data_IF_724463491997
#
_entry.id   IF_724463491997
#
_cell.length_a   1.000
_cell.length_b   1.000
_cell.length_c   1.000
_cell.angle_alpha   90.00
_cell.angle_beta   90.00
_cell.angle_gamma   90.00
#
_symmetry.space_group_name_H-M   'P 1'
#
loop_
_entity.id
_entity.type
_entity.pdbx_description
1 polymer ?
#
# COMPACT_ATOMS: atom_id res chain seq x y z
N UNK A 1 -64.95 -46.19 27.89
CA UNK A 1 -64.93 -44.75 28.39
C UNK A 1 -63.61 -44.35 28.84
N UNK A 2 -63.00 -43.52 28.98
CA UNK A 2 -61.65 -43.28 28.97
C UNK A 2 -60.90 -43.28 27.38
N UNK A 3 -60.77 -42.41 26.35
CA UNK A 3 -59.79 -41.89 24.93
C UNK A 3 -58.54 -41.86 25.95
N UNK A 4 -56.95 -41.77 25.88
CA UNK A 4 -55.97 -41.60 25.99
C UNK A 4 -55.45 -40.46 24.55
N UNK A 5 -55.35 -39.64 24.82
CA UNK A 5 -54.75 -38.53 24.17
C UNK A 5 -52.78 -38.73 24.05
N UNK A 6 -52.14 -39.14 22.86
CA UNK A 6 -50.40 -39.34 22.82
C UNK A 6 -50.13 -38.37 21.96
N UNK A 7 -50.20 -36.90 23.09
CA UNK A 7 -49.16 -36.14 22.35
C UNK A 7 -47.72 -36.03 22.02
N UNK A 8 -47.32 -35.99 20.69
CA UNK A 8 -46.16 -36.20 20.18
C UNK A 8 -46.10 -34.78 19.65
N UNK A 9 -45.34 -34.33 20.85
CA UNK A 9 -44.19 -33.64 20.53
C UNK A 9 -43.20 -33.52 19.09
N UNK A 10 -43.55 -32.45 18.28
CA UNK A 10 -42.32 -32.28 16.92
C UNK A 10 -41.20 -31.93 17.86
N UNK A 11 -39.96 -31.83 17.27
CA UNK A 11 -38.97 -31.40 17.30
C UNK A 11 -38.36 -30.08 16.15
N UNK A 12 -38.39 -29.32 16.59
CA UNK A 12 -38.11 -27.80 15.27
C UNK A 12 -36.43 -28.29 15.49
N UNK A 13 -36.23 -28.83 14.13
CA UNK A 13 -34.68 -28.57 13.87
C UNK A 13 -34.60 -27.11 13.28
N UNK A 14 -33.96 -26.54 14.27
CA UNK A 14 -33.36 -25.20 13.85
C UNK A 14 -32.32 -25.44 13.15
N UNK A 15 -32.11 -25.87 11.96
CA UNK A 15 -30.82 -26.07 10.87
C UNK A 15 -29.90 -24.08 10.90
N UNK A 16 -28.69 -24.63 12.28
CA UNK A 16 -28.28 -22.81 11.72
C UNK A 16 -27.46 -23.13 10.44
N UNK A 17 -28.12 -22.53 9.00
CA UNK A 17 -27.70 -22.85 7.90
C UNK A 17 -26.16 -21.21 7.92
N UNK A 18 -25.13 -21.83 7.85
CA UNK A 18 -23.97 -21.46 7.92
C UNK A 18 -23.89 -21.05 6.22
N UNK A 19 -24.07 -19.62 6.37
CA UNK A 19 -23.98 -19.54 5.04
C UNK A 19 -22.00 -19.40 4.34
N UNK A 20 -21.69 -20.31 3.18
CA UNK A 20 -20.68 -20.54 2.80
C UNK A 20 -19.92 -19.23 3.05
N UNK A 21 -19.05 -18.55 3.59
CA UNK A 21 -18.21 -17.17 3.82
C UNK A 21 -17.43 -17.78 2.50
N UNK A 22 -17.46 -17.11 1.23
CA UNK A 22 -16.86 -16.76 0.22
C UNK A 22 -15.54 -16.55 -0.02
N UNK A 23 -14.50 -17.90 0.09
CA UNK A 23 -13.14 -17.21 0.67
C UNK A 23 -12.70 -16.55 -0.50
N UNK A 24 -11.99 -15.49 0.29
CA UNK A 24 -11.27 -14.40 -0.79
C UNK A 24 -10.27 -14.77 -1.40
N UNK A 25 -9.72 -14.54 -2.53
CA UNK A 25 -8.38 -15.42 -3.26
C UNK A 25 -7.35 -14.98 -2.47
N UNK A 26 -6.32 -15.62 -2.38
CA UNK A 26 -4.67 -15.59 -1.74
C UNK A 26 -4.25 -14.79 -1.66
N UNK A 27 -4.38 -14.11 -3.64
CA UNK A 27 -3.39 -12.96 -3.54
C UNK A 27 -4.27 -11.52 -2.76
N UNK A 28 -5.36 -11.44 -2.46
CA UNK A 28 -6.23 -10.49 -2.02
C UNK A 28 -5.72 -10.48 -0.31
N UNK A 29 -6.30 -11.65 0.17
CA UNK A 29 -4.79 -11.72 1.96
C UNK A 29 -3.98 -11.53 1.90
N UNK A 30 -3.54 -10.54 2.88
CA UNK A 30 -2.00 -10.50 3.54
C UNK A 30 -2.19 -11.92 4.46
N UNK A 31 -0.69 -12.01 4.66
CA UNK A 31 -0.29 -13.03 5.52
C UNK A 31 -0.35 -12.72 6.61
N UNK A 32 -1.80 -13.30 7.11
CA UNK A 32 -2.31 -13.36 8.75
C UNK A 32 -2.47 -14.83 9.26
N UNK A 33 -3.39 -15.70 8.45
CA UNK A 33 -3.15 -17.20 8.87
C UNK A 33 -3.04 -18.08 7.94
N UNK A 34 -2.42 -18.00 6.32
CA UNK A 34 -2.20 -18.96 5.36
C UNK A 34 -1.48 -19.84 5.62
N UNK A 35 -0.09 -18.93 6.37
CA UNK A 35 1.76 -19.29 6.54
C UNK A 35 2.32 -18.73 4.94
N UNK A 36 1.89 -18.23 4.85
CA UNK A 36 2.25 -17.21 3.29
C UNK A 36 1.57 -18.14 2.31
N UNK A 37 2.46 -17.19 0.98
CA UNK A 37 2.10 -18.01 -0.53
C UNK A 37 2.73 -19.07 -0.81
N UNK A 38 1.72 -20.45 -1.27
CA UNK A 38 2.29 -21.98 -0.73
C UNK A 38 2.43 -22.15 -2.86
N UNK A 39 3.56 -22.53 -3.47
CA UNK A 39 4.05 -22.91 -4.27
C UNK A 39 3.26 -24.31 -4.78
N UNK A 40 2.75 -24.40 -5.66
CA UNK A 40 2.30 -25.78 -6.41
C UNK A 40 0.76 -26.35 -5.89
N UNK A 41 0.66 -25.44 -4.74
CA UNK A 41 -1.21 -25.70 -4.49
C UNK A 41 -1.74 -24.69 -5.42
N UNK A 42 -1.46 -23.96 -5.65
CA UNK A 42 -1.93 -22.77 -6.60
C UNK A 42 -1.32 -22.31 -7.97
N UNK A 43 -1.83 -23.20 -9.09
CA UNK A 43 -1.69 -22.60 -10.41
C UNK A 43 -1.10 -21.44 -10.66
N UNK A 44 -1.66 -20.15 -9.88
CA UNK A 44 -1.40 -18.84 -9.97
C UNK A 44 -0.31 -18.59 -9.41
N UNK A 45 0.64 -19.55 -8.58
CA UNK A 45 1.92 -18.52 -7.50
C UNK A 45 2.66 -19.04 -8.23
N UNK A 46 3.76 -17.50 -8.70
CA UNK A 46 5.10 -17.37 -8.61
C UNK A 46 6.06 -17.38 -8.18
N UNK A 47 7.39 -18.25 -8.14
CA UNK A 47 8.63 -18.55 -7.18
C UNK A 47 9.82 -18.88 -7.31
N UNK A 48 10.56 -17.79 -7.47
CA UNK A 48 11.98 -17.65 -7.63
C UNK A 48 12.93 -17.51 -6.81
N UNK A 49 13.87 -17.90 -6.63
CA UNK A 49 15.43 -17.90 -5.04
C UNK A 49 16.48 -17.20 -6.10
N UNK A 50 16.26 -15.81 -5.53
CA UNK A 50 17.69 -15.43 -6.08
C UNK A 50 18.97 -15.23 -4.75
N UNK A 51 20.20 -14.62 -4.88
CA UNK A 51 20.84 -14.42 -3.51
C UNK A 51 22.08 -12.79 -4.05
N UNK A 52 21.85 -12.38 -2.97
CA UNK A 52 22.90 -11.62 -3.08
C UNK A 52 24.30 -11.83 -2.50
N UNK A 53 25.10 -11.09 -2.68
CA UNK A 53 26.74 -11.48 -2.64
C UNK A 53 27.36 -10.37 -2.02
N UNK A 54 27.70 -10.74 -0.37
CA UNK A 54 28.26 -9.34 0.59
C UNK A 54 29.30 -10.18 0.85
N UNK A 55 30.58 -9.32 1.05
CA UNK A 55 32.17 -9.81 1.02
C UNK A 55 32.17 -11.18 0.92
N UNK A 56 32.24 -11.85 0.05
CA UNK A 56 32.09 -13.23 -0.32
C UNK A 56 31.57 -14.08 0.45
N UNK A 57 30.30 -13.80 0.85
CA UNK A 57 29.13 -14.69 1.45
C UNK A 57 27.93 -14.91 0.24
N UNK A 58 26.94 -15.35 0.52
CA UNK A 58 25.95 -15.65 -0.59
C UNK A 58 24.62 -15.48 0.40
N UNK A 59 23.96 -14.51 0.19
CA UNK A 59 22.17 -14.65 0.95
C UNK A 59 21.56 -14.45 0.31
N UNK A 60 20.44 -15.95 0.36
CA UNK A 60 19.67 -16.18 -0.56
C UNK A 60 18.32 -16.01 -0.40
N UNK A 61 17.66 -15.19 -0.91
CA UNK A 61 16.21 -15.39 -0.98
C UNK A 61 15.32 -16.05 -1.83
N UNK A 62 14.30 -15.76 -1.05
CA UNK A 62 13.28 -16.57 -2.39
C UNK A 62 12.20 -15.60 -2.18
N UNK A 63 11.63 -14.84 -3.63
CA UNK A 63 10.17 -13.96 -3.82
C UNK A 63 8.80 -15.05 -4.12
N UNK A 64 7.75 -14.84 -3.94
CA UNK A 64 6.58 -15.20 -4.15
C UNK A 64 5.63 -14.08 -4.62
N UNK A 65 4.76 -14.41 -6.07
CA UNK A 65 3.75 -13.40 -6.10
C UNK A 65 2.09 -14.22 -6.20
N UNK A 66 1.21 -13.92 -6.28
CA UNK A 66 -0.19 -14.79 -6.80
C UNK A 66 -0.51 -13.11 -7.24
N UNK A 67 -1.33 -13.55 -8.33
CA UNK A 67 -2.41 -12.72 -8.93
C UNK A 67 -4.10 -13.44 -8.61
N UNK A 68 -5.51 -12.56 -8.25
CA UNK A 68 -6.59 -12.75 -8.30
C UNK A 68 -7.76 -11.62 -8.78
N UNK A 69 -8.34 -11.54 -9.76
CA UNK A 69 -9.48 -11.09 -9.79
C UNK A 69 -10.59 -10.44 -8.52
N UNK A 70 -10.61 -9.78 -8.23
CA UNK A 70 -11.18 -8.99 -7.28
C UNK A 70 -12.74 -9.63 -7.30
N UNK A 71 -13.57 -10.22 -8.29
CA UNK A 71 -14.90 -10.36 -8.78
C UNK A 71 -15.45 -9.10 -9.04
N UNK A 72 -15.25 -7.92 -9.24
CA UNK A 72 -15.48 -6.52 -10.05
C UNK A 72 -14.64 -6.74 -11.25
N UNK A 73 -15.18 -6.14 -12.43
CA UNK A 73 -14.57 -5.68 -13.27
C UNK A 73 -13.48 -4.88 -13.68
N UNK A 74 -12.55 -5.53 -13.95
CA UNK A 74 -10.89 -5.05 -14.14
C UNK A 74 -10.43 -4.93 -12.97
N UNK A 75 -10.23 -5.33 -11.68
CA UNK A 75 -9.57 -5.26 -11.05
C UNK A 75 -9.33 -6.44 -10.10
N UNK A 76 -8.05 -6.20 -10.06
CA UNK A 76 -6.86 -7.40 -9.78
C UNK A 76 -6.46 -7.15 -7.94
N UNK A 77 -6.31 -7.94 -7.10
CA UNK A 77 -5.49 -8.11 -5.87
C UNK A 77 -3.86 -9.04 -6.89
N UNK A 78 -2.80 -8.29 -6.21
CA UNK A 78 -1.73 -8.66 -6.46
C UNK A 78 -1.23 -8.94 -5.16
N UNK A 79 -0.53 -10.15 -4.59
CA UNK A 79 0.75 -10.36 -3.69
C UNK A 79 1.72 -10.18 -3.77
N UNK A 80 2.69 -10.12 -3.02
CA UNK A 80 4.00 -9.69 -3.19
C UNK A 80 4.71 -10.67 -1.98
N UNK A 81 5.14 -11.26 -1.78
CA UNK A 81 5.98 -11.95 -0.09
C UNK A 81 7.37 -12.50 -0.48
N UNK A 82 8.54 -11.67 0.28
CA UNK A 82 10.06 -12.29 0.63
C UNK A 82 9.95 -13.16 1.81
N UNK A 83 10.90 -14.27 1.67
CA UNK A 83 11.74 -14.62 2.27
C UNK A 83 13.41 -14.56 2.56
N UNK A 84 13.89 -14.55 3.69
CA UNK A 84 15.63 -15.02 3.68
C UNK A 84 15.22 -16.66 4.15
N UNK A 85 16.19 -16.75 3.42
CA UNK A 85 15.74 -18.76 2.90
C UNK A 85 17.68 -19.58 3.54
N UNK A 86 18.30 -18.41 4.17
CA UNK A 86 19.80 -18.11 4.74
C UNK A 86 19.95 -18.80 6.02
N UNK A 87 21.26 -18.37 6.53
CA UNK A 87 21.44 -18.00 7.73
C UNK A 87 22.05 -17.12 8.34
N UNK A 88 22.63 -16.18 7.62
CA UNK A 88 22.67 -14.98 8.22
C UNK A 88 21.64 -13.63 7.86
N UNK A 89 22.00 -12.85 8.24
CA UNK A 89 20.74 -11.74 8.18
C UNK A 89 21.37 -10.93 6.83
N UNK A 90 20.22 -10.64 6.85
CA UNK A 90 20.36 -9.69 5.45
C UNK A 90 20.63 -7.86 6.14
N UNK A 91 20.98 -7.03 5.95
CA UNK A 91 21.07 -6.11 5.94
C UNK A 91 20.67 -4.83 4.81
N UNK A 92 19.26 -4.22 5.26
CA UNK A 92 19.02 -3.04 4.00
C UNK A 92 18.27 -3.76 2.69
N UNK A 93 17.55 -4.65 3.10
CA UNK A 93 16.71 -5.02 1.84
C UNK A 93 15.54 -4.24 1.66
N UNK A 94 15.47 -3.90 0.34
CA UNK A 94 14.65 -3.09 -0.11
C UNK A 94 14.26 -3.83 -1.82
N UNK A 95 12.53 -4.06 -1.83
CA UNK A 95 11.98 -4.10 -2.67
C UNK A 95 10.65 -3.54 -2.99
N UNK A 96 10.98 -2.75 -4.26
CA UNK A 96 10.07 -1.52 -4.60
C UNK A 96 8.96 -1.67 -5.50
N UNK A 97 8.62 -2.73 -5.99
CA UNK A 97 7.52 -3.24 -6.94
C UNK A 97 6.54 -3.51 -5.47
N UNK A 98 7.11 -3.75 -4.64
CA UNK A 98 6.68 -4.24 -3.09
C UNK A 98 5.96 -3.34 -2.05
N UNK A 99 6.89 -2.31 -2.57
CA UNK A 99 7.34 -1.03 -1.49
C UNK A 99 7.72 -1.51 -0.20
N UNK A 100 8.53 -3.19 -0.18
CA UNK A 100 8.78 -3.46 1.58
C UNK A 100 10.32 -3.04 1.31
N UNK A 101 10.45 -2.20 2.43
CA UNK A 101 11.96 -1.98 3.05
C UNK A 101 12.50 -2.75 4.54
N UNK A 102 13.33 -3.55 4.84
CA UNK A 102 13.44 -4.10 5.85
C UNK A 102 14.79 -3.40 6.01
N UNK A 103 15.32 -3.21 7.29
CA UNK A 103 16.75 -2.64 7.80
C UNK A 103 17.40 -3.98 8.30
N UNK A 104 16.91 -4.95 8.96
CA UNK A 104 17.80 -5.98 9.59
C UNK A 104 16.64 -7.24 9.17
N UNK A 105 16.77 -7.98 8.15
CA UNK A 105 15.69 -8.89 7.51
C UNK A 105 16.70 -10.31 7.66
N UNK A 106 15.72 -11.02 9.20
CA UNK A 106 16.67 -12.15 9.54
C UNK A 106 16.31 -13.80 8.83
N UNK A 107 16.59 -14.69 8.96
CA UNK A 107 16.35 -15.93 8.42
C UNK A 107 14.90 -16.24 8.94
N UNK A 108 13.90 -16.96 8.13
CA UNK A 108 12.82 -17.49 8.08
C UNK A 108 11.56 -17.38 7.80
N UNK A 109 10.55 -18.50 7.69
CA UNK A 109 8.94 -18.08 7.13
C UNK A 109 8.50 -17.23 8.43
N UNK A 110 8.95 -17.17 9.22
CA UNK A 110 8.36 -16.34 10.54
C UNK A 110 8.75 -14.67 9.73
N UNK A 111 9.45 -14.39 9.77
CA UNK A 111 10.31 -13.28 9.54
C UNK A 111 9.84 -12.95 7.61
N UNK A 112 9.31 -13.78 7.06
CA UNK A 112 8.84 -13.32 5.43
C UNK A 112 7.98 -12.50 5.48
N UNK A 113 8.23 -11.28 4.80
CA UNK A 113 7.32 -10.08 4.51
C UNK A 113 6.62 -10.41 3.50
N UNK A 114 5.55 -9.99 3.65
CA UNK A 114 4.00 -10.05 2.73
C UNK A 114 3.37 -8.59 2.48
N UNK A 115 2.74 -8.37 1.31
CA UNK A 115 2.01 -7.41 0.64
C UNK A 115 0.83 -7.50 -0.12
N UNK A 116 -0.07 -7.02 -0.06
CA UNK A 116 -1.03 -7.11 -1.16
C UNK A 116 -1.13 -5.67 -1.59
N UNK A 117 -1.79 -5.54 -2.48
CA UNK A 117 -2.15 -4.34 -3.30
C UNK A 117 -3.43 -4.64 -4.81
N UNK A 118 -4.27 -4.10 -4.40
CA UNK A 118 -5.39 -4.40 -5.27
C UNK A 118 -5.38 -2.73 -6.39
N UNK A 119 -5.77 -2.98 -7.40
CA UNK A 119 -4.66 -2.47 -8.54
C UNK A 119 -6.50 -2.37 -10.08
N UNK A 120 -6.35 -1.81 -10.24
CA UNK A 120 -7.44 -1.70 -11.68
C UNK A 120 -7.08 -2.41 -12.68
N UNK A 121 -7.00 -2.64 -13.84
CA UNK A 121 -6.77 -3.49 -14.80
C UNK A 121 -7.21 -3.96 -16.24
N UNK A 122 -6.92 -3.96 -17.51
CA UNK A 122 -8.07 -4.26 -18.14
C UNK A 122 -7.41 -5.59 -19.25
N UNK A 123 -6.08 -5.72 -18.62
CA UNK A 123 -5.29 -6.81 -18.75
C UNK A 123 -5.48 -7.57 -17.91
N UNK A 124 -5.32 -8.81 -18.18
CA UNK A 124 -4.31 -9.55 -17.12
C UNK A 124 -3.49 -9.59 -16.53
N UNK A 125 -3.00 -9.49 -15.44
CA UNK A 125 -1.53 -9.73 -14.85
C UNK A 125 -1.01 -10.57 -15.89
N UNK A 126 0.38 -10.29 -16.23
CA UNK A 126 1.60 -11.01 -16.56
C UNK A 126 2.81 -10.83 -15.91
N UNK A 127 3.18 -12.15 -15.67
CA UNK A 127 4.90 -11.90 -15.08
C UNK A 127 5.84 -11.69 -15.93
N UNK A 128 6.78 -10.59 -15.41
CA UNK A 128 7.74 -9.40 -15.90
C UNK A 128 8.84 -9.43 -14.52
N UNK A 129 9.89 -9.25 -14.88
CA UNK A 129 11.12 -8.85 -14.19
C UNK A 129 10.61 -7.60 -13.00
N UNK A 130 11.20 -7.96 -12.06
CA UNK A 130 11.51 -6.92 -10.82
C UNK A 130 13.04 -6.76 -10.13
N UNK A 131 13.56 -5.86 -9.33
CA UNK A 131 14.46 -5.58 -9.23
C UNK A 131 14.52 -5.52 -7.10
N UNK A 132 15.13 -6.81 -6.94
CA UNK A 132 15.40 -6.69 -5.43
C UNK A 132 16.92 -6.02 -4.91
N UNK A 133 17.04 -5.17 -4.18
CA UNK A 133 17.80 -4.58 -3.34
C UNK A 133 18.58 -5.35 -2.11
N UNK A 134 20.09 -4.98 -1.78
CA UNK A 134 20.11 -5.17 -0.27
C UNK A 134 21.60 -4.61 -0.16
N UNK A 135 21.95 -4.93 1.32
CA UNK A 135 23.44 -4.21 1.45
C UNK A 135 23.28 -2.41 1.03
N UNK A 136 24.54 -2.15 0.53
CA UNK A 136 25.11 -0.92 0.37
C UNK A 136 24.66 -0.51 -1.50
N UNK A 137 24.60 -1.73 -1.88
CA UNK A 137 24.50 -1.58 -3.53
C UNK A 137 24.15 -2.95 -4.04
N UNK A 138 24.19 -4.37 -3.71
CA UNK A 138 23.72 -5.33 -4.47
C UNK A 138 22.33 -5.52 -4.88
N UNK A 139 22.06 -6.17 -5.78
CA UNK A 139 20.76 -6.25 -6.76
C UNK A 139 20.79 -7.48 -7.44
N UNK A 140 19.47 -7.95 -7.78
CA UNK A 140 18.86 -9.56 -7.89
C UNK A 140 17.51 -9.76 -8.50
N UNK A 141 17.66 -9.43 -9.66
CA UNK A 141 16.58 -10.05 -10.46
C UNK A 141 15.49 -10.56 -10.39
N UNK A 142 14.55 -10.40 -10.32
CA UNK A 142 13.36 -11.63 -10.09
C UNK A 142 12.40 -11.69 -10.94
N UNK A 143 11.54 -12.52 -10.87
CA UNK A 143 9.70 -12.40 -11.65
C UNK A 143 9.01 -12.75 -10.89
N UNK A 144 7.71 -11.57 -11.45
CA UNK A 144 6.72 -11.78 -10.49
C UNK A 144 5.65 -11.47 -11.39
N UNK A 145 4.14 -11.80 -10.43
CA UNK A 145 3.05 -11.06 -11.73
C UNK A 145 3.00 -9.39 -11.51
N UNK A 146 2.42 -8.59 -12.87
CA UNK A 146 2.26 -7.49 -12.91
C UNK A 146 1.33 -6.95 -13.37
N UNK A 147 0.49 -5.88 -13.28
CA UNK A 147 -0.29 -5.32 -14.06
C UNK A 147 -0.17 -4.06 -15.22
N UNK A 148 -0.78 -4.02 -16.00
CA UNK A 148 0.12 -3.47 -17.28
C UNK A 148 -0.31 -1.77 -16.89
N UNK A 149 -1.51 -1.57 -16.70
CA UNK A 149 -1.50 -0.25 -15.93
C UNK A 149 -0.48 0.59 -14.95
N UNK A 150 0.77 0.02 -15.12
CA UNK A 150 1.75 0.98 -14.77
C UNK A 150 2.10 1.67 -16.33
N UNK A 151 1.68 1.27 -17.20
CA UNK A 151 1.10 2.38 -18.47
C UNK A 151 -0.08 2.06 -19.27
N UNK A 152 -1.18 2.82 -19.39
CA UNK A 152 -2.56 2.35 -19.64
C UNK A 152 -2.36 1.46 -21.42
N UNK A 153 -3.69 1.79 -22.18
CA UNK A 153 -5.29 2.10 -21.92
C UNK A 153 -5.94 0.58 -23.01
N UNK A 154 -7.39 0.67 -23.21
CA UNK A 154 -8.47 0.94 -22.32
C UNK A 154 -9.24 -0.04 -22.61
N UNK A 155 -10.84 0.17 -21.92
CA UNK A 155 -11.70 0.42 -22.26
C UNK A 155 -12.62 1.57 -20.86
N UNK A 156 -13.76 2.10 -21.37
CA UNK A 156 -14.05 2.86 -20.54
C UNK A 156 -14.91 2.84 -19.33
N UNK A 157 -13.67 3.40 -18.36
CA UNK A 157 -13.74 3.06 -17.08
C UNK A 157 -14.56 3.92 -15.99
N UNK A 158 -15.63 3.49 -15.33
CA UNK A 158 -16.80 4.30 -14.30
C UNK A 158 -16.10 5.22 -13.31
N UNK A 159 -14.64 5.09 -12.90
CA UNK A 159 -13.96 5.68 -12.51
C UNK A 159 -12.93 6.81 -13.23
N UNK A 160 -12.29 7.89 -12.53
CA UNK A 160 -11.92 8.60 -12.88
C UNK A 160 -10.17 8.08 -13.39
N UNK A 161 -9.51 8.65 -14.28
CA UNK A 161 -7.92 7.97 -14.66
C UNK A 161 -7.05 8.66 -13.60
N UNK A 162 -5.69 7.95 -13.34
CA UNK A 162 -4.82 7.87 -12.91
C UNK A 162 -3.70 8.25 -14.63
N UNK A 163 -3.36 9.31 -14.66
CA UNK A 163 -2.86 9.91 -16.16
C UNK A 163 -1.27 9.74 -15.37
N UNK A 164 -0.49 9.28 -16.14
CA UNK A 164 1.27 9.45 -15.51
C UNK A 164 1.48 11.02 -16.68
N UNK A 165 2.07 12.27 -15.74
CA UNK A 165 2.73 13.28 -16.69
C UNK A 165 3.27 14.09 -15.92
N UNK A 166 4.20 14.57 -17.47
CA UNK A 166 5.54 15.39 -16.74
C UNK A 166 5.47 16.52 -16.01
N UNK A 167 6.45 16.35 -14.66
CA UNK A 167 6.39 17.20 -14.01
C UNK A 167 7.22 18.71 -14.30
N UNK A 168 7.92 18.75 -15.02
CA UNK A 168 8.59 20.30 -15.84
C UNK A 168 6.99 20.74 -16.64
N UNK A 169 6.29 20.37 -17.42
CA UNK A 169 5.43 20.28 -17.46
C UNK A 169 4.06 20.68 -16.87
N UNK A 170 3.93 20.02 -15.85
CA UNK A 170 2.29 20.00 -15.02
C UNK A 170 2.61 20.86 -14.07
N UNK A 171 3.96 21.62 -13.67
CA UNK A 171 4.25 21.87 -11.94
C UNK A 171 4.40 23.63 -12.42
N UNK A 172 3.64 24.73 -11.65
CA UNK A 172 4.51 25.95 -12.07
C UNK A 172 6.23 25.83 -11.43
N UNK A 173 7.10 26.78 -12.24
CA UNK A 173 8.57 26.50 -11.66
C UNK A 173 8.99 27.06 -10.79
N UNK A 174 7.60 27.92 -9.76
CA UNK A 174 7.55 28.22 -8.11
C UNK A 174 8.10 27.15 -7.20
N UNK A 175 6.59 26.33 -7.82
CA UNK A 175 6.58 24.71 -6.98
C UNK A 175 7.72 23.95 -6.99
N UNK A 176 8.46 23.66 -8.62
CA UNK A 176 9.72 23.03 -8.74
C UNK A 176 11.33 23.63 -7.80
N UNK A 177 10.73 25.10 -7.51
CA UNK A 177 11.79 25.43 -6.65
C UNK A 177 11.55 25.37 -5.30
N UNK A 178 10.21 25.13 -4.50
CA UNK A 178 10.15 24.68 -3.56
C UNK A 178 10.52 23.20 -2.95
N UNK A 179 10.29 22.84 -4.20
CA UNK A 179 10.44 21.54 -3.66
C UNK A 179 11.98 21.05 -4.06
N UNK A 180 12.88 21.55 -5.04
CA UNK A 180 14.31 21.52 -4.90
C UNK A 180 14.78 22.05 -3.58
N UNK A 181 14.66 23.22 -3.22
CA UNK A 181 15.10 23.87 -1.92
C UNK A 181 14.30 23.07 -0.79
N UNK A 182 13.36 22.08 -0.56
CA UNK A 182 13.17 20.96 0.58
C UNK A 182 13.53 19.56 -0.15
N UNK A 183 14.66 19.91 -0.32
CA UNK A 183 15.28 18.44 -1.09
C UNK A 183 14.85 17.17 -1.51
N UNK A 184 13.16 17.93 -2.57
CA UNK A 184 12.20 16.36 -2.73
C UNK A 184 12.22 16.00 -4.07
N UNK A 185 12.99 15.03 -3.85
CA UNK A 185 12.89 13.87 -4.89
C UNK A 185 11.91 13.37 -5.82
N UNK A 186 11.38 14.32 -6.28
CA UNK A 186 10.24 13.80 -7.14
C UNK A 186 10.90 12.78 -8.70
N UNK A 187 10.85 11.26 -8.60
CA UNK A 187 11.85 10.76 -9.85
C UNK A 187 10.24 10.19 -10.38
N UNK A 188 10.42 10.35 -11.75
CA UNK A 188 9.72 10.15 -12.71
C UNK A 188 8.17 10.74 -13.00
N UNK A 189 7.40 10.04 -13.29
CA UNK A 189 6.26 10.81 -14.17
C UNK A 189 5.10 10.99 -12.28
N UNK A 190 4.33 12.21 -12.22
CA UNK A 190 3.20 12.40 -11.55
C UNK A 190 2.29 11.55 -11.85
N UNK A 191 1.73 11.16 -10.96
CA UNK A 191 0.55 10.09 -11.33
C UNK A 191 -0.89 11.05 -10.79
N UNK A 192 -1.59 11.62 -12.07
CA UNK A 192 -2.68 13.19 -11.76
C UNK A 192 -3.82 12.28 -11.94
N UNK A 193 -4.94 12.53 -11.13
CA UNK A 193 -5.59 12.62 -11.47
C UNK A 193 -7.02 13.85 -11.89
N UNK A 194 -7.85 14.40 -12.82
CA UNK A 194 -8.79 15.30 -12.97
C UNK A 194 -9.55 15.05 -12.96
N UNK A 195 -10.64 16.13 -11.90
CA UNK A 195 -11.92 15.97 -11.36
C UNK A 195 -12.61 16.85 -12.16
N UNK A 196 -12.83 17.04 -13.26
CA UNK A 196 -13.12 17.55 -14.26
C UNK A 196 -14.18 16.74 -15.17
N UNK A 197 -13.65 14.99 -14.97
CA UNK A 197 -14.41 14.17 -16.00
C UNK A 197 -15.37 13.87 -14.75
N UNK A 198 -15.83 14.37 -13.63
CA UNK A 198 -17.28 14.60 -12.94
C UNK A 198 -17.03 12.87 -12.48
N UNK A 199 -16.38 11.58 -12.62
CA UNK A 199 -16.34 10.58 -12.03
C UNK A 199 -16.26 10.37 -10.48
N UNK A 200 -16.41 9.18 -10.42
CA UNK A 200 -16.53 8.65 -9.25
C UNK A 200 -14.46 8.61 -8.97
N UNK A 201 -13.98 8.73 -8.00
CA UNK A 201 -12.33 8.42 -8.33
C UNK A 201 -12.24 7.00 -6.92
N UNK A 202 -11.31 6.21 -7.76
CA UNK A 202 -11.76 4.84 -7.79
C UNK A 202 -10.26 4.65 -5.71
N UNK A 203 -11.11 3.98 -4.97
CA UNK A 203 -10.23 3.74 -3.52
C UNK A 203 -9.30 2.51 -3.79
N UNK A 204 -7.60 3.47 -3.06
CA UNK A 204 -6.63 2.27 -2.92
C UNK A 204 -6.62 1.92 -1.79
N UNK A 205 -6.57 0.66 -1.54
CA UNK A 205 -6.22 -0.17 -0.29
C UNK A 205 -4.89 -0.98 -0.87
N UNK A 206 -4.72 -0.94 0.38
CA UNK A 206 -2.86 -1.82 0.22
C UNK A 206 -2.58 -1.68 2.07
N UNK A 207 -2.54 -3.49 1.92
CA UNK A 207 -1.82 -3.95 3.10
C UNK A 207 -0.81 -4.38 3.34
N UNK A 208 0.25 -4.28 4.43
CA UNK A 208 1.30 -5.56 4.69
C UNK A 208 1.26 -5.51 6.17
N UNK A 209 1.97 -7.18 5.75
CA UNK A 209 1.82 -7.99 6.94
C UNK A 209 3.39 -8.46 7.13
N UNK A 210 3.39 -8.76 8.03
CA UNK A 210 5.20 -9.06 9.00
C UNK A 210 5.10 -9.14 10.72
N UNK A 211 5.99 -9.66 11.11
CA UNK A 211 6.53 -9.44 12.50
C UNK A 211 5.37 -8.98 13.38
N UNK A 212 4.42 -9.74 12.84
CA UNK A 212 3.32 -9.81 13.97
C UNK A 212 2.62 -8.36 13.99
N UNK A 213 2.97 -7.48 13.25
CA UNK A 213 1.87 -6.74 12.32
C UNK A 213 1.28 -6.36 11.30
N UNK A 214 0.14 -5.86 11.18
CA UNK A 214 -0.87 -5.85 10.29
C UNK A 214 -1.00 -4.59 9.93
N UNK A 215 -0.10 -3.54 9.43
CA UNK A 215 -0.44 -2.54 8.65
C UNK A 215 -1.22 -1.75 7.38
N UNK A 216 -2.41 -1.62 7.56
CA UNK A 216 -3.47 -1.23 6.40
C UNK A 216 -3.62 0.12 6.29
N UNK A 217 -3.38 0.76 4.77
CA UNK A 217 -3.74 1.92 4.57
C UNK A 217 -4.77 1.97 3.32
N UNK A 218 -5.94 2.45 3.68
CA UNK A 218 -7.00 2.97 2.22
C UNK A 218 -7.73 4.45 2.63
N UNK A 219 -7.28 4.64 1.02
CA UNK A 219 -6.94 6.28 0.74
C UNK A 219 -8.42 6.37 -0.28
N UNK A 220 -9.06 7.25 0.27
CA UNK A 220 -10.47 7.38 -0.69
C UNK A 220 -10.68 9.27 -0.68
N UNK A 221 -11.17 9.57 -2.35
CA UNK A 221 -11.59 11.29 -2.47
C UNK A 221 -12.87 11.05 -2.72
N UNK A 222 -13.67 12.19 -1.93
CA UNK A 222 -15.57 12.64 -1.67
C UNK A 222 -14.86 13.82 -2.86
N UNK A 223 -15.61 13.73 -3.60
CA UNK A 223 -16.17 14.93 -4.35
C UNK A 223 -17.60 15.54 -3.95
N UNK A 224 -18.02 16.58 -3.63
CA UNK A 224 -18.90 17.22 -3.37
C UNK A 224 -19.29 18.68 -3.85
N UNK A 225 -20.46 19.13 -4.74
CA UNK A 225 -20.03 20.26 -5.34
C UNK A 225 -18.26 20.81 -5.68
N UNK A 226 -17.93 21.99 -5.33
CA UNK A 226 -17.28 22.10 -5.15
C UNK A 226 -16.12 21.88 -3.90
N UNK A 227 -16.35 21.01 -3.33
CA UNK A 227 -15.39 20.40 -2.14
C UNK A 227 -14.81 19.19 -2.46
N UNK A 228 -13.48 18.79 -2.33
CA UNK A 228 -13.04 17.18 -2.65
C UNK A 228 -12.40 17.12 -1.42
N UNK A 229 -12.85 15.79 -0.44
CA UNK A 229 -12.05 15.45 0.72
C UNK A 229 -11.80 14.25 0.58
N UNK A 230 -10.38 14.34 0.68
CA UNK A 230 -9.22 13.42 0.52
C UNK A 230 -9.45 12.47 2.50
N UNK A 231 -9.27 11.44 2.50
CA UNK A 231 -9.49 10.53 3.46
C UNK A 231 -8.96 9.26 3.24
N UNK A 232 -7.70 9.31 4.24
CA UNK A 232 -7.11 8.15 4.35
C UNK A 232 -7.14 7.41 5.84
N UNK A 233 -7.34 6.18 5.54
CA UNK A 233 -8.12 5.21 7.12
C UNK A 233 -6.70 4.76 7.15
N UNK A 234 -5.66 4.79 7.95
CA UNK A 234 -5.05 3.82 8.66
C UNK A 234 -5.12 3.16 9.89
N UNK A 235 -5.09 1.76 9.91
CA UNK A 235 -5.12 0.80 10.74
C UNK A 235 -4.05 -0.18 11.12
N UNK A 236 -3.66 -0.21 12.24
CA UNK A 236 -2.81 -1.05 12.81
C UNK A 236 -2.91 -2.25 13.57
N UNK A 237 -2.49 -3.34 13.17
CA UNK A 237 -3.22 -4.66 13.52
C UNK A 237 -1.85 -5.93 14.31
N UNK A 238 -2.12 -6.84 14.62
CA UNK A 238 -1.49 -7.87 14.74
C UNK A 238 -0.87 -7.84 16.23
N UNK A 239 -0.27 -9.22 16.52
CA UNK A 239 0.19 -9.28 17.73
C UNK A 239 1.25 -8.58 18.93
N UNK A 240 1.94 -8.08 17.73
CA UNK A 240 3.22 -6.77 18.15
C UNK A 240 2.63 -5.30 17.82
N UNK A 241 1.63 -5.61 17.47
CA UNK A 241 0.61 -3.93 17.39
C UNK A 241 0.64 -3.31 18.80
N UNK A 242 0.65 -4.20 19.96
CA UNK A 242 0.26 -3.37 21.22
C UNK A 242 1.17 -2.77 22.29
N UNK A 243 2.04 -2.93 21.26
CA UNK A 243 3.34 -2.30 22.00
C UNK A 243 4.40 -1.19 21.13
N UNK A 244 3.58 -0.66 19.64
CA UNK A 244 3.97 -0.60 18.89
C UNK A 244 3.83 0.98 18.41
N UNK A 245 4.53 1.70 18.06
CA UNK A 245 4.74 3.08 17.60
C UNK A 245 5.27 3.36 16.22
N UNK A 246 4.19 4.53 15.55
CA UNK A 246 3.81 4.83 14.36
C UNK A 246 4.02 6.32 14.41
N UNK A 247 4.32 6.64 13.17
CA UNK A 247 4.80 7.97 12.70
C UNK A 247 4.55 7.86 11.37
N UNK A 248 3.66 8.98 10.50
CA UNK A 248 2.91 9.38 9.95
C UNK A 248 2.64 10.15 8.88
N UNK A 249 3.85 11.60 9.02
CA UNK A 249 4.16 12.82 8.79
C UNK A 249 3.08 13.38 7.56
N UNK A 250 3.52 12.30 6.62
CA UNK A 250 2.50 13.15 5.18
C UNK A 250 1.27 13.04 5.78
N UNK A 251 0.62 12.23 6.31
CA UNK A 251 -0.60 12.20 6.73
C UNK A 251 -1.22 12.87 7.73
N UNK A 252 -0.37 13.60 9.14
CA UNK A 252 -0.41 14.13 10.05
C UNK A 252 -0.62 15.91 9.30
N UNK A 253 0.20 15.78 8.57
CA UNK A 253 0.54 17.51 7.80
C UNK A 253 -0.67 17.55 6.76
N UNK A 254 -1.53 17.22 6.76
CA UNK A 254 -3.19 17.38 5.44
C UNK A 254 -3.91 18.03 6.51
N UNK A 255 -3.73 17.77 7.56
CA UNK A 255 -4.98 18.82 8.98
C UNK A 255 -4.70 20.15 9.11
N UNK A 256 -3.51 20.38 9.06
CA UNK A 256 -2.79 21.82 8.36
C UNK A 256 -3.38 22.85 6.85
N UNK A 257 -3.36 21.59 5.96
CA UNK A 257 -3.60 21.88 4.92
C UNK A 257 -4.94 22.70 4.29
N UNK A 258 -4.77 23.65 3.70
CA UNK A 258 -6.12 24.69 3.45
C UNK A 258 -6.31 25.08 2.01
N UNK A 259 -5.80 24.67 1.49
CA UNK A 259 -4.82 24.80 -0.42
C UNK A 259 -4.09 24.52 -1.05
N UNK A 260 -3.77 24.04 -2.34
CA UNK A 260 -2.76 22.80 -2.73
C UNK A 260 -2.37 23.72 -4.10
N UNK A 261 -2.93 25.04 -4.53
CA UNK A 261 -2.89 25.39 -5.89
C UNK A 261 -1.91 26.62 -6.23
N UNK A 262 -0.92 26.79 -5.02
CA UNK A 262 0.28 27.73 -5.18
C UNK A 262 1.70 27.28 -4.56
N UNK A 263 2.77 28.09 -4.51
CA UNK A 263 4.51 27.23 -4.17
C UNK A 263 4.14 27.68 -2.60
N UNK A 264 3.46 28.60 -2.04
CA UNK A 264 3.34 28.82 -0.65
C UNK A 264 2.43 27.56 0.51
N UNK A 265 1.72 27.11 -0.38
CA UNK A 265 0.88 25.88 0.39
C UNK A 265 1.73 24.73 0.13
N UNK A 266 2.48 24.28 -0.50
CA UNK A 266 3.51 23.47 -0.46
C UNK A 266 4.56 23.41 0.45
N UNK A 267 5.23 24.18 0.31
CA UNK A 267 6.35 25.06 1.16
C UNK A 267 5.94 25.20 2.86
N UNK A 268 4.56 25.38 3.00
CA UNK A 268 3.84 25.27 4.38
C UNK A 268 3.39 23.86 4.56
N UNK A 269 2.93 23.01 3.59
CA UNK A 269 3.12 21.35 3.81
C UNK A 269 4.26 21.08 4.14
N UNK A 270 5.47 21.16 3.13
CA UNK A 270 6.48 20.11 3.65
C UNK A 270 6.99 20.47 4.93
N UNK A 271 7.12 22.20 5.68
CA UNK A 271 7.48 22.42 6.84
C UNK A 271 6.49 21.79 7.85
N UNK A 272 5.15 21.37 7.64
CA UNK A 272 4.27 20.86 9.09
C UNK A 272 4.64 19.29 9.00
N UNK A 273 5.20 18.95 7.51
CA UNK A 273 5.44 17.57 7.69
C UNK A 273 6.81 17.20 7.96
N UNK A 274 7.94 18.21 7.81
CA UNK A 274 9.65 17.81 8.88
C UNK A 274 8.96 17.90 9.73
N UNK A 275 8.17 19.04 10.55
CA UNK A 275 8.00 19.12 11.97
C UNK A 275 7.36 18.31 12.59
N UNK A 276 6.52 17.37 11.87
CA UNK A 276 5.89 16.23 12.40
C UNK A 276 6.45 14.74 12.29
N UNK A 277 8.12 14.87 11.32
CA UNK A 277 9.16 13.82 11.06
C UNK A 277 9.32 13.00 12.33
N UNK A 278 9.02 13.55 13.38
CA UNK A 278 9.74 12.66 14.96
C UNK A 278 8.59 12.07 15.61
N UNK A 279 7.52 12.51 15.02
CA UNK A 279 6.34 12.35 15.81
C UNK A 279 5.74 11.08 16.07
N UNK A 280 6.26 10.32 17.08
CA UNK A 280 5.81 8.81 16.73
C UNK A 280 4.67 8.26 17.54
N UNK A 281 3.28 8.14 17.45
CA UNK A 281 2.39 7.89 17.99
C UNK A 281 2.18 6.54 18.75
N UNK A 282 2.10 5.94 20.44
CA UNK A 282 2.15 4.99 20.85
C UNK A 282 0.68 4.60 21.16
N UNK A 283 0.13 3.31 21.07
CA UNK A 283 -1.23 2.93 21.63
C UNK A 283 -2.31 2.81 20.34
N UNK A 284 -1.35 2.54 19.21
CA UNK A 284 -2.18 3.19 18.05
C UNK A 284 -2.87 2.11 17.63
N UNK A 285 -4.69 1.88 17.21
CA UNK A 285 -5.23 0.77 16.38
C UNK A 285 -5.54 1.40 15.00
N UNK A 286 -6.28 2.68 15.06
CA UNK A 286 -6.80 3.37 13.99
C UNK A 286 -6.57 4.68 13.93
N UNK A 287 -6.97 5.88 12.98
CA UNK A 287 -6.72 6.73 12.75
C UNK A 287 -7.24 7.55 11.67
N UNK A 288 -8.33 8.21 11.33
CA UNK A 288 -8.84 8.81 9.60
C UNK A 288 -7.74 9.87 9.62
N UNK A 289 -7.40 10.23 8.83
CA UNK A 289 -6.56 11.61 8.25
C UNK A 289 -7.29 12.04 7.57
N UNK A 290 -7.83 13.30 7.08
CA UNK A 290 -8.76 13.70 6.38
C UNK A 290 -8.50 15.26 6.02
N UNK A 291 -8.44 15.80 4.95
CA UNK A 291 -8.81 17.28 4.97
C UNK A 291 -9.58 17.38 3.55
N UNK A 292 -10.17 18.57 3.80
CA UNK A 292 -11.46 19.28 2.82
C UNK A 292 -11.28 20.18 1.66
N UNK A 293 -10.78 20.53 0.56
CA UNK A 293 -10.52 21.63 0.06
C UNK A 293 -11.82 21.91 -0.81
N UNK A 294 -11.45 23.56 -1.42
CA UNK A 294 -12.65 23.98 -2.11
C UNK A 294 -11.51 23.31 -3.46
N UNK A 295 -12.28 23.12 -5.05
CA UNK A 295 -11.54 22.17 -5.41
C UNK A 295 -10.89 23.80 -6.64
N UNK A 296 -11.17 24.83 -6.68
CA UNK A 296 -10.35 26.10 -6.98
C UNK A 296 -8.82 26.43 -6.37
N UNK A 297 -9.15 25.19 -5.30
CA UNK A 297 -7.63 25.59 -4.19
C UNK A 297 -6.52 24.49 -4.27
N UNK A 298 -7.13 23.68 -5.68
CA UNK A 298 -6.17 22.57 -6.16
C UNK A 298 -5.84 23.13 -7.05
N UNK A 299 -4.06 22.39 -7.37
CA UNK A 299 -3.15 23.36 -8.63
C UNK A 299 -4.20 21.99 -9.75
N UNK A 300 -4.29 23.18 -10.79
CA UNK A 300 -5.23 22.64 -12.30
C UNK A 300 -6.59 21.38 -11.93
N UNK A 301 -7.36 21.77 -10.95
CA UNK A 301 -8.20 21.08 -11.23
C UNK A 301 -8.06 19.67 -10.55
N UNK A 302 -6.91 19.00 -9.99
CA UNK A 302 -6.70 17.91 -10.09
C UNK A 302 -5.89 17.54 -8.60
N UNK A 303 -6.04 16.22 -8.45
CA UNK A 303 -4.96 15.81 -7.46
C UNK A 303 -4.22 14.09 -7.41
N UNK A 304 -3.28 14.35 -6.75
CA UNK A 304 -2.28 13.33 -6.98
C UNK A 304 -1.97 11.96 -5.92
N UNK A 305 -1.81 10.61 -6.54
CA UNK A 305 -1.56 9.45 -6.49
C UNK A 305 0.02 9.86 -5.92
N UNK A 306 0.20 9.74 -4.66
CA UNK A 306 1.68 10.10 -4.17
C UNK A 306 2.15 8.96 -3.27
N UNK A 307 3.31 8.67 -3.58
CA UNK A 307 3.75 7.66 -2.69
C UNK A 307 4.60 8.40 -1.19
N UNK A 308 4.27 7.76 0.33
CA UNK A 308 4.56 8.47 1.40
C UNK A 308 5.50 7.23 2.35
N UNK A 309 5.99 7.97 3.21
CA UNK A 309 6.53 6.89 4.09
C UNK A 309 5.53 6.58 5.55
N UNK A 310 5.83 5.65 6.11
CA UNK A 310 4.99 5.45 7.40
C UNK A 310 6.03 4.59 8.15
N UNK A 311 6.20 4.66 9.27
CA UNK A 311 7.47 4.04 10.06
C UNK A 311 7.34 3.70 11.31
N UNK A 312 7.41 1.94 11.75
CA UNK A 312 6.54 1.64 12.62
C UNK A 312 7.43 0.93 13.31
N UNK A 313 7.72 1.11 14.99
CA UNK A 313 9.06 0.88 15.53
C UNK A 313 8.08 0.06 16.96
N UNK A 314 8.75 -1.66 16.99
CA UNK A 314 8.03 -2.59 17.19
C UNK A 314 9.65 -3.50 17.48
N UNK A 315 9.87 -4.30 19.01
CA UNK A 315 10.43 -5.53 19.35
C UNK A 315 12.36 -4.97 19.04
N UNK A 316 12.19 -3.94 19.90
CA UNK A 316 13.71 -3.29 19.13
C UNK A 316 13.97 -2.74 17.39
N UNK A 317 13.17 -3.41 16.63
CA UNK A 317 13.03 -3.29 15.08
C UNK A 317 12.44 -1.75 14.92
N UNK A 318 12.83 -1.19 13.95
CA UNK A 318 12.42 0.11 12.91
C UNK A 318 11.87 -0.65 11.66
N UNK A 319 10.53 -0.59 10.73
CA UNK A 319 10.19 -0.78 10.11
C UNK A 319 9.78 0.17 9.43
N UNK A 320 10.02 0.28 7.84
CA UNK A 320 9.58 1.52 7.35
C UNK A 320 8.72 0.77 5.78
N UNK A 321 7.47 1.34 6.01
CA UNK A 321 6.85 0.99 4.77
C UNK A 321 6.29 2.07 3.74
N UNK A 322 6.62 1.80 2.35
CA UNK A 322 6.18 3.23 1.68
C UNK A 322 4.82 2.81 1.10
N UNK A 323 4.31 3.66 1.38
CA UNK A 323 2.20 3.60 1.06
C UNK A 323 1.70 4.57 -0.29
N UNK A 324 0.93 4.07 -0.84
CA UNK A 324 0.28 4.92 -1.74
C UNK A 324 -1.11 5.58 -1.36
N UNK A 325 -1.43 6.98 -1.33
CA UNK A 325 -2.37 7.72 -1.14
C UNK A 325 -2.91 9.25 -2.08
N UNK A 326 -4.34 9.49 -1.72
CA UNK A 326 -4.75 10.34 -2.69
C UNK A 326 -3.93 11.47 -1.73
N UNK A 327 -3.20 12.92 -2.35
CA UNK A 327 -2.67 13.84 -1.80
C UNK A 327 -3.84 15.24 -2.72
N UNK A 328 -3.36 16.50 -2.32
CA UNK A 328 -3.82 17.55 -3.01
C UNK A 328 -2.75 18.05 -3.59
N UNK A 329 -1.03 17.89 -3.00
CA UNK A 329 0.12 18.08 -3.22
C UNK A 329 0.52 16.77 -4.39
N UNK A 330 1.51 17.55 -5.34
CA UNK A 330 2.69 16.36 -6.02
C UNK A 330 3.47 15.98 -5.41
N UNK A 331 3.35 15.71 -4.33
CA UNK A 331 4.65 15.15 -3.49
C UNK A 331 4.71 13.83 -2.93
N UNK A 332 5.79 13.11 -3.56
CA UNK A 332 6.46 11.59 -2.60
C UNK A 332 7.15 12.54 -1.68
N UNK A 333 6.81 11.73 -0.67
CA UNK A 333 7.50 11.87 0.73
C UNK A 333 8.11 10.85 1.21
N UNK A 334 9.40 11.51 1.76
CA UNK A 334 10.85 11.06 2.82
C UNK A 334 11.14 9.35 2.31
N UNK A 335 10.89 8.90 0.57
CA UNK A 335 11.22 8.20 0.42
C UNK A 335 12.10 7.22 0.06
N UNK A 336 13.56 7.95 0.41
CA UNK A 336 14.89 7.59 0.94
C UNK A 336 14.95 7.16 1.99
N UNK A 337 14.19 7.43 3.34
CA UNK A 337 14.39 7.35 4.47
C UNK A 337 14.23 6.19 4.78
N UNK A 338 13.05 5.51 3.61
CA UNK A 338 12.50 3.95 3.74
C UNK A 338 13.84 3.63 2.23
N UNK A 339 15.15 3.15 3.12
CA UNK A 339 16.32 3.15 2.52
C UNK A 339 15.95 2.26 0.75
N UNK A 340 16.69 2.66 0.08
CA UNK A 340 16.90 1.73 -1.33
C UNK A 340 17.80 0.16 -1.08
#
# INVERSE_FOLDING_TARGET
MRMRYLSILLPMLVGFGAAPSVAQPAACLTKTDDGGLQVGRNASVTSEKKEFYESSKAYPVRTFSDRAATGKTAEFCLRYEIENVGQDHIQNLYWGLAGISVKDFRPGAHDRQSRSQQLQSFKDPEIDRTVLNAFTNNKAESQVWRVETQTAKATASPFAEVVAVDREQFLPGAVLQVLAANSIAQRGLLKVVNIEEGKPIYPIRQTVSGEGIDLEVNSRVVLDGSSVSFQTDVSLGGESAGNARIAMPALLALADTKAAGAPEYYDAYLSSVETQRSEFIGDFKQQRFSTTLDRRALLHNSLFLSEHVITVRANDNEYCYRFQSYLPFAVNYDLDRCAQ
#
